data_IF_525124698052
#
_entry.id   IF_525124698052
#
_cell.length_a   1.000
_cell.length_b   1.000
_cell.length_c   1.000
_cell.angle_alpha   90.00
_cell.angle_beta   90.00
_cell.angle_gamma   90.00
#
_symmetry.space_group_name_H-M   'P 1'
#
loop_
_entity.id
_entity.type
_entity.pdbx_description
1 polymer ?
#
# COMPACT_ATOMS: atom_id res chain seq x y z
N UNK A 1 2.14 4.30 -22.01
CA UNK A 1 3.21 4.53 -22.30
C UNK A 1 3.31 4.62 -22.87
N UNK A 2 3.25 4.60 -22.51
CA UNK A 2 3.96 4.85 -22.57
C UNK A 2 4.97 4.56 -22.76
N UNK A 3 5.00 4.67 -22.77
CA UNK A 3 5.69 4.28 -23.36
C UNK A 3 6.55 4.91 -24.17
N UNK A 4 6.05 5.01 -24.39
CA UNK A 4 7.05 5.95 -24.56
C UNK A 4 7.46 6.35 -24.93
N UNK A 5 6.86 5.83 -24.98
CA UNK A 5 7.59 6.99 -25.53
C UNK A 5 8.47 7.63 -24.91
N UNK A 6 8.62 7.40 -24.54
CA UNK A 6 9.74 8.29 -23.39
C UNK A 6 10.62 7.54 -24.25
N UNK A 7 11.13 6.14 -24.25
CA UNK A 7 11.92 5.79 -24.86
C UNK A 7 13.32 7.03 -25.24
N UNK A 8 12.98 8.18 -25.88
CA UNK A 8 13.74 9.04 -26.27
C UNK A 8 14.54 9.90 -25.22
N UNK A 9 14.16 9.52 -23.87
CA UNK A 9 14.58 10.09 -23.12
C UNK A 9 15.69 10.48 -22.92
N UNK A 10 16.78 11.38 -22.38
CA UNK A 10 17.79 11.89 -22.20
C UNK A 10 18.20 10.64 -20.86
N UNK A 11 19.81 10.01 -20.76
CA UNK A 11 20.38 9.22 -19.94
C UNK A 11 20.05 9.85 -18.63
N UNK A 12 20.32 11.37 -18.84
CA UNK A 12 20.04 12.05 -17.36
C UNK A 12 18.69 12.06 -17.25
N UNK A 13 17.56 11.98 -17.67
CA UNK A 13 16.42 11.86 -17.22
C UNK A 13 15.64 10.78 -16.65
N UNK A 14 16.56 9.47 -17.23
CA UNK A 14 16.11 8.09 -17.04
C UNK A 14 16.77 7.81 -15.29
N UNK A 15 17.60 8.65 -15.01
CA UNK A 15 18.61 8.18 -14.03
C UNK A 15 17.82 8.94 -12.66
N UNK A 16 17.15 10.28 -13.02
CA UNK A 16 16.22 10.77 -11.99
C UNK A 16 14.94 9.91 -11.81
N UNK A 17 14.14 9.61 -12.62
CA UNK A 17 13.25 9.15 -12.98
C UNK A 17 13.20 7.99 -11.53
N UNK A 18 11.91 7.94 -10.87
CA UNK A 18 11.77 7.41 -9.78
C UNK A 18 11.56 5.71 -10.43
N UNK A 19 11.98 4.68 -9.97
CA UNK A 19 11.73 3.69 -10.62
C UNK A 19 9.75 2.89 -10.31
N UNK A 20 10.08 2.47 -11.50
CA UNK A 20 8.78 1.60 -10.53
C UNK A 20 7.98 0.46 -9.90
N UNK A 21 7.82 0.50 -8.72
CA UNK A 21 7.99 -0.23 -7.76
C UNK A 21 6.41 -1.37 -7.49
N UNK A 22 6.38 -2.85 -7.57
CA UNK A 22 5.94 -3.38 -7.62
C UNK A 22 5.85 -4.55 -6.17
N UNK A 23 4.64 -4.54 -5.70
CA UNK A 23 4.56 -5.91 -4.50
C UNK A 23 5.33 -6.87 -4.98
N UNK A 24 5.87 -7.72 -4.36
CA UNK A 24 6.30 -8.81 -4.69
C UNK A 24 4.96 -10.20 -4.42
N UNK A 25 4.68 -11.12 -4.64
CA UNK A 25 4.59 -11.79 -4.33
C UNK A 25 3.57 -12.11 -3.15
N UNK A 26 4.69 -12.51 -2.49
CA UNK A 26 4.69 -12.66 -0.96
C UNK A 26 4.17 -11.09 -0.05
N UNK A 27 4.27 -10.44 -0.37
CA UNK A 27 3.61 -9.47 0.04
C UNK A 27 2.20 -8.99 -0.62
N UNK A 28 1.78 -9.16 -1.25
CA UNK A 28 0.78 -9.26 -2.26
C UNK A 28 -0.40 -10.27 -1.56
N UNK A 29 0.23 -11.64 -1.05
CA UNK A 29 -0.23 -12.82 -0.26
C UNK A 29 -0.45 -11.97 0.72
N UNK A 30 0.34 -11.38 1.72
CA UNK A 30 0.21 -10.81 2.96
C UNK A 30 -0.95 -9.47 2.80
N UNK A 31 -0.81 -8.87 1.80
CA UNK A 31 -2.31 -7.73 1.60
C UNK A 31 -3.59 -8.32 1.57
N UNK A 32 -3.58 -9.41 1.20
CA UNK A 32 -4.93 -10.11 0.53
C UNK A 32 -5.20 -11.09 1.59
N UNK A 33 -4.28 -11.51 2.07
CA UNK A 33 -4.62 -12.53 3.45
C UNK A 33 -5.40 -11.01 4.44
N UNK A 34 -4.84 -10.56 4.21
CA UNK A 34 -5.47 -8.83 5.83
C UNK A 34 -6.84 -8.91 4.77
N UNK A 35 -6.52 -8.10 4.25
CA UNK A 35 -7.86 -8.21 3.28
C UNK A 35 -9.13 -9.69 3.45
N UNK A 36 -8.99 -10.45 2.82
CA UNK A 36 -9.61 -11.39 2.91
C UNK A 36 -9.97 -11.33 4.83
N UNK A 37 -9.70 -11.53 5.70
CA UNK A 37 -10.01 -11.54 7.14
C UNK A 37 -11.07 -10.48 7.48
N UNK A 38 -10.65 -8.90 7.21
CA UNK A 38 -11.48 -7.82 7.49
C UNK A 38 -12.94 -7.73 6.32
N UNK A 39 -12.99 -8.74 5.40
CA UNK A 39 -13.88 -9.05 4.52
C UNK A 39 -14.69 -9.66 5.19
N UNK A 40 -14.06 -11.01 5.44
CA UNK A 40 -15.11 -12.00 6.42
C UNK A 40 -15.70 -11.24 7.83
N UNK A 41 -15.24 -10.19 8.33
CA UNK A 41 -15.72 -9.79 9.60
C UNK A 41 -16.73 -8.78 8.77
N UNK A 42 -16.85 -8.14 7.63
CA UNK A 42 -17.93 -6.97 6.98
C UNK A 42 -17.45 -6.07 7.06
N UNK A 43 -15.53 -5.81 7.77
CA UNK A 43 -15.01 -4.25 7.67
C UNK A 43 -15.01 -3.85 6.37
N UNK A 44 -14.29 -4.20 5.43
CA UNK A 44 -13.79 -3.90 4.22
C UNK A 44 -15.09 -4.95 3.15
N UNK A 45 -14.89 -3.75 1.83
CA UNK A 45 -15.31 -4.65 1.06
C UNK A 45 -14.77 -4.91 -0.53
N UNK A 46 -13.86 -3.68 -0.64
CA UNK A 46 -13.54 -3.34 -1.91
C UNK A 46 -11.95 -3.21 -1.51
N UNK A 47 -10.90 -3.74 -2.64
CA UNK A 47 -9.06 -2.92 -2.59
C UNK A 47 -9.04 -2.96 -4.00
N UNK A 48 -8.12 -1.59 -4.43
CA UNK A 48 -7.64 -1.48 -5.23
C UNK A 48 -5.75 -1.45 -5.48
N UNK A 49 -5.49 -1.93 -6.03
CA UNK A 49 -4.12 -2.05 -6.60
C UNK A 49 -2.63 -1.31 -7.61
N UNK A 50 -2.27 -0.03 -7.24
CA UNK A 50 -1.94 1.22 -8.44
C UNK A 50 -0.55 0.93 -8.04
N UNK A 51 0.01 2.01 -9.03
CA UNK A 51 0.97 2.41 -9.04
C UNK A 51 1.74 3.65 -9.60
N UNK A 52 1.98 4.18 -8.91
CA UNK A 52 2.30 5.93 -9.39
C UNK A 52 3.64 6.81 -9.07
N UNK A 53 4.29 7.15 -9.71
CA UNK A 53 4.97 7.89 -9.23
C UNK A 53 6.46 7.25 -7.64
N UNK A 54 6.35 5.98 -8.84
CA UNK A 54 7.58 5.04 -7.89
C UNK A 54 6.90 4.56 -7.11
N UNK A 55 5.47 4.49 -6.49
CA UNK A 55 5.20 3.63 -5.41
C UNK A 55 4.42 2.67 -5.80
N UNK A 56 4.07 1.47 -4.88
CA UNK A 56 2.98 1.07 -5.30
C UNK A 56 1.96 1.18 -4.08
N UNK A 57 0.76 0.94 -4.39
CA UNK A 57 -0.32 1.52 -3.25
C UNK A 57 -1.19 0.55 -3.68
N UNK A 58 -1.94 -0.57 -2.26
CA UNK A 58 -2.56 -1.32 -1.99
C UNK A 58 -3.33 -0.26 -1.24
N UNK A 59 -4.70 -0.02 -1.66
CA UNK A 59 -6.41 0.41 -1.05
C UNK A 59 -6.89 -0.23 -0.79
N UNK A 60 -7.92 -0.09 0.11
CA UNK A 60 -8.61 -0.96 0.97
C UNK A 60 -9.96 0.24 0.98
N UNK A 61 -11.69 -0.27 1.11
CA UNK A 61 -12.40 0.24 0.54
C UNK A 61 -13.71 -0.30 1.85
N UNK A 62 -14.28 0.99 3.10
CA UNK A 62 -15.59 0.15 3.82
C UNK A 62 -16.66 0.40 2.68
N UNK A 63 -16.71 0.77 1.55
CA UNK A 63 -17.93 1.27 0.72
C UNK A 63 -16.95 1.79 -0.62
N UNK A 64 -17.85 0.86 -1.45
CA UNK A 64 -17.18 0.94 -3.22
C UNK A 64 -17.09 2.39 -3.86
N UNK A 65 -17.83 3.75 -3.50
CA UNK A 65 -17.85 4.50 -4.10
C UNK A 65 -17.30 5.81 -3.49
N UNK A 66 -16.55 5.44 -1.83
CA UNK A 66 -16.11 6.48 -1.33
C UNK A 66 -14.53 6.52 -1.23
N UNK A 67 -13.72 7.01 -0.28
CA UNK A 67 -11.97 7.23 -0.43
C UNK A 67 -11.89 6.20 0.51
N UNK A 68 -10.59 5.72 -0.05
CA UNK A 68 -9.85 4.57 0.61
C UNK A 68 -9.97 4.22 1.94
N UNK A 69 -10.49 3.38 3.18
CA UNK A 69 -10.29 3.59 4.19
C UNK A 69 -8.52 4.18 4.79
N UNK A 70 -7.60 2.70 4.43
CA UNK A 70 -6.29 2.84 4.12
C UNK A 70 -5.92 2.31 3.29
N UNK A 71 -4.38 2.69 3.21
CA UNK A 71 -3.87 2.35 1.96
C UNK A 71 -2.45 2.18 2.54
N UNK A 72 -2.08 0.94 2.09
CA UNK A 72 -0.47 0.25 2.49
C UNK A 72 0.15 0.66 0.88
N UNK A 73 1.14 1.78 1.12
CA UNK A 73 2.07 2.33 0.38
C UNK A 73 3.93 1.34 0.38
N UNK A 74 4.10 0.85 -0.79
CA UNK A 74 5.53 0.70 -0.85
C UNK A 74 6.31 1.60 -1.27
N UNK A 75 7.39 2.36 -1.09
CA UNK A 75 7.95 3.18 -1.22
C UNK A 75 9.18 3.10 -0.98
N UNK A 76 10.53 3.57 -2.16
CA UNK A 76 11.76 3.99 -1.95
C UNK A 76 12.04 5.32 -2.36
N UNK A 77 12.12 5.76 -0.96
CA UNK A 77 12.50 7.51 -0.78
C UNK A 77 13.84 7.70 -1.76
N UNK A 78 14.60 7.24 -1.63
CA UNK A 78 15.71 7.48 -2.39
C UNK A 78 16.48 6.32 -2.98
N UNK A 79 17.43 6.52 -3.80
CA UNK A 79 18.15 5.81 -4.64
C UNK A 79 18.97 4.07 -3.86
N UNK A 80 19.36 4.62 -2.71
CA UNK A 80 20.38 4.12 -1.92
C UNK A 80 19.51 3.47 -0.49
N UNK A 81 17.97 3.79 -0.34
CA UNK A 81 17.15 3.71 0.39
C UNK A 81 16.88 2.28 0.65
N UNK A 82 16.10 1.53 1.62
CA UNK A 82 16.14 0.64 1.54
C UNK A 82 13.71 0.70 1.27
N UNK A 83 13.36 -0.47 0.98
CA UNK A 83 12.01 0.07 0.32
C UNK A 83 11.39 0.46 2.11
N UNK A 84 10.79 0.96 1.52
CA UNK A 84 9.29 0.89 3.02
C UNK A 84 8.08 1.28 3.13
N UNK A 85 7.00 0.99 4.52
CA UNK A 85 6.08 0.64 3.60
C UNK A 85 5.52 1.27 4.99
N UNK A 86 4.08 2.18 4.62
CA UNK A 86 3.56 3.14 5.06
C UNK A 86 1.62 2.65 4.94
N UNK A 87 1.62 2.92 6.10
CA UNK A 87 0.25 2.71 6.32
C UNK A 87 -0.64 4.20 6.31
N UNK A 88 -1.71 4.19 6.21
CA UNK A 88 -2.26 5.86 6.21
C UNK A 88 -3.76 5.33 5.87
N UNK A 89 -4.18 6.72 6.53
CA UNK A 89 -5.76 6.53 6.66
C UNK A 89 -6.12 8.19 6.16
N UNK A 90 -6.40 8.34 5.25
CA UNK A 90 -6.62 9.79 4.66
C UNK A 90 -4.51 10.22 5.04
N UNK A 91 -4.89 11.47 5.22
CA UNK A 91 -3.43 12.36 5.49
C UNK A 91 -2.65 11.75 6.47
N UNK A 92 -3.17 11.05 7.48
CA UNK A 92 -2.84 10.43 8.28
C UNK A 92 -1.73 9.27 7.78
N UNK A 93 -0.36 9.45 8.64
CA UNK A 93 0.24 8.47 8.51
C UNK A 93 0.19 7.81 9.96
N UNK A 94 -0.38 6.38 9.57
CA UNK A 94 -0.22 5.64 11.08
C UNK A 94 0.89 4.69 11.31
N UNK A 95 1.50 4.62 10.82
CA UNK A 95 2.71 3.31 10.77
C UNK A 95 3.40 3.34 9.78
N UNK A 96 5.01 3.65 10.14
CA UNK A 96 5.89 3.36 8.61
C UNK A 96 6.98 2.07 9.31
N UNK A 97 7.28 1.61 8.25
CA UNK A 97 8.19 0.40 8.62
C UNK A 97 8.92 0.15 7.47
N UNK A 98 10.39 -0.59 7.47
CA UNK A 98 10.99 -1.26 6.90
C UNK A 98 10.27 -2.98 6.19
N UNK A 99 9.49 -3.02 7.30
CA UNK A 99 8.79 -4.76 7.40
C UNK A 99 7.36 -4.18 7.04
N UNK A 100 6.67 -5.26 5.82
CA UNK A 100 5.37 -5.28 5.36
C UNK A 100 4.96 -6.01 7.02
N UNK A 101 4.68 -6.92 7.29
CA UNK A 101 4.38 -7.56 8.73
C UNK A 101 4.21 -6.54 9.78
N UNK A 102 4.95 -5.89 10.07
CA UNK A 102 5.42 -5.07 11.13
C UNK A 102 4.24 -3.91 10.60
N UNK A 103 4.18 -3.63 9.30
CA UNK A 103 3.56 -2.38 9.19
C UNK A 103 2.39 -3.09 8.83
N UNK A 104 1.92 -4.13 8.97
CA UNK A 104 0.24 -4.46 9.13
C UNK A 104 -0.15 -4.92 10.63
N UNK A 105 1.18 -4.89 11.65
CA UNK A 105 0.29 -5.36 12.67
C UNK A 105 -0.68 -4.31 13.16
N UNK A 106 -0.64 -2.82 13.14
CA UNK A 106 -1.45 -1.86 13.14
C UNK A 106 -3.21 -2.37 12.90
N UNK A 107 -3.03 -2.88 11.69
CA UNK A 107 -4.38 -3.57 11.68
C UNK A 107 -4.99 -4.67 12.37
N UNK A 108 -4.27 -5.64 13.04
CA UNK A 108 -4.12 -6.75 13.80
C UNK A 108 -4.61 -6.25 15.28
N UNK A 109 -4.22 -5.27 15.75
CA UNK A 109 -4.20 -4.66 16.72
C UNK A 109 -5.68 -3.87 17.07
N UNK A 110 -5.80 -2.90 15.87
CA UNK A 110 -7.34 -2.80 15.58
C UNK A 110 -8.35 -3.91 15.40
N UNK A 111 -7.96 -4.66 15.27
CA UNK A 111 -9.17 -6.28 14.47
C UNK A 111 -9.20 -6.19 15.97
N UNK A 112 -8.55 -6.97 17.08
CA UNK A 112 -8.61 -7.31 18.44
C UNK A 112 -9.41 -6.30 19.68
N UNK A 113 -9.38 -4.95 18.73
CA UNK A 113 -9.63 -4.01 20.24
C UNK A 113 -11.26 -4.07 19.37
N UNK A 114 -11.52 -4.11 18.06
CA UNK A 114 -12.98 -4.43 17.41
C UNK A 114 -13.57 -5.21 18.09
N UNK A 115 -13.25 -6.64 18.14
CA UNK A 115 -13.51 -7.51 18.79
C UNK A 115 -13.70 -7.69 19.99
N UNK A 116 -13.19 -7.13 20.52
CA UNK A 116 -13.08 -7.13 22.45
C UNK A 116 -14.27 -6.17 22.84
N UNK A 117 -14.69 -5.24 21.90
CA UNK A 117 -15.57 -4.20 22.12
C UNK A 117 -17.36 -5.03 21.76
N UNK A 118 -17.70 -5.48 22.44
CA UNK A 118 -19.26 -5.91 22.06
C UNK A 118 -20.21 -4.99 21.40
N UNK A 119 -20.36 -4.48 20.35
CA UNK A 119 -20.80 -2.89 20.24
C UNK A 119 -21.73 -3.42 19.21
#
# INVERSE_FOLDING_TARGET
MSRKSATVLAFGDYRSRPRTLYFTRSELNQLLSLYSRHVARGVWRDYAIDHRDGMALFSVFRHTHEAPAYSIVKTAPAQARPTEFIVQSGRQRLRVSRSLPDALEIFQTRLSLVIAEPG
#
